data_IF_274882685167
#
_entry.id   IF_274882685167
#
_cell.length_a   1.000
_cell.length_b   1.000
_cell.length_c   1.000
_cell.angle_alpha   90.00
_cell.angle_beta   90.00
_cell.angle_gamma   90.00
#
_symmetry.space_group_name_H-M   'P 1'
#
loop_
_entity.id
_entity.type
_entity.pdbx_description
1 polymer ?
#
# COMPACT_ATOMS: atom_id res chain seq x y z
N UNK A 1 -27.59 -24.74 19.20
CA UNK A 1 -26.12 -23.71 19.11
C UNK A 1 -26.54 -23.08 17.76
N UNK A 2 -26.49 -21.66 18.28
CA UNK A 2 -27.16 -20.69 18.00
C UNK A 2 -26.18 -19.88 16.54
N UNK A 3 -26.02 -20.22 15.37
CA UNK A 3 -25.68 -19.33 14.45
C UNK A 3 -24.93 -18.07 14.46
N UNK A 4 -24.00 -17.93 14.28
CA UNK A 4 -23.29 -16.59 14.73
C UNK A 4 -24.02 -15.14 14.20
N UNK A 5 -24.43 -14.61 15.37
CA UNK A 5 -25.31 -13.27 15.09
C UNK A 5 -24.02 -11.93 14.05
N UNK A 6 -24.21 -12.05 13.40
CA UNK A 6 -23.35 -11.24 11.87
C UNK A 6 -23.83 -10.16 12.39
N UNK A 7 -24.03 -9.18 13.25
CA UNK A 7 -24.19 -7.80 13.16
C UNK A 7 -23.49 -7.03 12.04
N UNK A 8 -23.47 -6.44 11.49
CA UNK A 8 -22.77 -5.76 9.99
C UNK A 8 -22.23 -4.45 11.14
N UNK A 9 -20.78 -4.76 11.20
CA UNK A 9 -20.17 -3.81 12.44
C UNK A 9 -18.75 -4.07 13.22
N UNK A 10 -19.40 -5.84 13.75
CA UNK A 10 -17.95 -6.44 14.45
C UNK A 10 -17.04 -6.58 14.13
N UNK A 11 -17.32 -6.90 12.75
CA UNK A 11 -15.64 -6.94 12.16
C UNK A 11 -14.68 -6.31 11.99
N UNK A 12 -15.25 -4.32 12.33
CA UNK A 12 -14.36 -3.63 12.30
C UNK A 12 -13.51 -3.43 13.45
N UNK A 13 -14.39 -3.75 14.64
CA UNK A 13 -14.10 -4.03 15.98
C UNK A 13 -12.90 -4.55 16.49
N UNK A 14 -12.45 -5.32 15.71
CA UNK A 14 -11.54 -6.49 15.64
C UNK A 14 -9.88 -6.66 15.54
N UNK A 15 -9.80 -5.22 14.56
CA UNK A 15 -8.50 -4.80 13.95
C UNK A 15 -8.27 -5.55 13.03
N UNK A 16 -9.07 -5.73 12.02
CA UNK A 16 -8.64 -6.34 10.61
C UNK A 16 -8.45 -4.91 10.18
N UNK A 17 -7.58 -4.47 8.81
CA UNK A 17 -7.14 -4.10 8.42
C UNK A 17 -8.01 -4.18 7.09
N UNK A 18 -8.95 -4.38 6.85
CA UNK A 18 -9.89 -4.61 5.03
C UNK A 18 -9.72 -3.11 4.55
N UNK A 19 -8.63 -3.12 3.79
CA UNK A 19 -8.69 -2.06 2.93
C UNK A 19 -9.61 -3.12 1.47
N UNK A 20 -11.12 -2.59 1.29
CA UNK A 20 -11.39 -2.78 -0.23
C UNK A 20 -11.12 -1.92 -1.19
N UNK A 21 -10.24 -2.68 -2.43
CA UNK A 21 -9.54 -2.27 -3.08
C UNK A 21 -10.11 -1.89 -4.10
N UNK A 22 -11.26 -2.76 -4.29
CA UNK A 22 -12.26 -2.68 -5.30
C UNK A 22 -13.00 -1.32 -4.80
N UNK A 23 -13.18 -0.66 -3.76
CA UNK A 23 -13.82 0.44 -3.59
C UNK A 23 -12.46 1.80 -3.95
N UNK A 24 -11.49 1.68 -3.83
CA UNK A 24 -10.12 2.14 -4.08
C UNK A 24 -10.09 2.06 -5.29
N UNK A 25 -10.85 0.92 -6.28
CA UNK A 25 -10.62 1.19 -7.36
C UNK A 25 -11.50 1.75 -8.24
N UNK A 26 -10.87 3.01 -8.56
CA UNK A 26 -11.57 4.32 -9.77
C UNK A 26 -12.20 4.21 -10.36
N UNK A 27 -12.57 2.73 -10.76
CA UNK A 27 -13.26 2.14 -11.94
C UNK A 27 -14.95 2.48 -11.20
N UNK A 28 -15.42 3.33 -10.45
CA UNK A 28 -16.57 3.65 -10.13
C UNK A 28 -17.26 4.54 -11.01
N UNK A 29 -18.16 4.79 -11.32
CA UNK A 29 -19.18 5.17 -12.11
C UNK A 29 -19.08 6.57 -12.34
N UNK A 30 -18.69 7.47 -10.67
CA UNK A 30 -18.74 8.83 -10.50
C UNK A 30 -16.95 8.71 -10.30
N UNK A 31 -15.75 8.16 -10.71
CA UNK A 31 -14.46 8.58 -10.90
C UNK A 31 -14.39 9.90 -11.22
N UNK A 32 -14.08 10.95 -10.60
CA UNK A 32 -13.07 12.40 -11.32
C UNK A 32 -11.73 12.37 -12.18
N UNK A 33 -11.76 10.86 -11.99
CA UNK A 33 -9.97 10.85 -12.57
C UNK A 33 -10.19 10.18 -13.95
N UNK A 34 -9.53 10.97 -14.78
CA UNK A 34 -9.33 10.02 -16.67
C UNK A 34 -8.13 9.96 -16.10
N UNK A 35 -8.46 8.49 -15.67
CA UNK A 35 -7.09 7.31 -16.61
C UNK A 35 -7.01 6.54 -17.52
N UNK A 36 -7.43 7.63 -18.93
CA UNK A 36 -6.74 6.95 -20.46
C UNK A 36 -6.34 8.06 -20.14
N UNK A 37 -5.49 9.48 -19.69
CA UNK A 37 -4.66 10.52 -20.41
C UNK A 37 -3.78 10.32 -18.67
N UNK A 38 -4.00 9.91 -17.63
CA UNK A 38 -3.06 9.41 -16.80
C UNK A 38 -1.93 8.61 -16.93
N UNK A 39 -0.91 8.83 -16.40
CA UNK A 39 0.56 8.30 -16.33
C UNK A 39 0.14 7.70 -15.33
N UNK A 40 -0.50 8.25 -14.28
CA UNK A 40 -0.84 6.87 -12.86
C UNK A 40 -2.04 6.12 -13.18
N UNK A 41 -1.37 4.44 -12.89
CA UNK A 41 -2.93 3.74 -13.52
C UNK A 41 -4.01 3.40 -12.14
N UNK A 42 -4.94 2.97 -12.31
CA UNK A 42 -5.47 2.02 -10.84
C UNK A 42 -4.85 1.39 -10.28
N UNK A 43 -4.16 0.59 -10.81
CA UNK A 43 -3.77 -0.36 -10.48
C UNK A 43 -1.99 0.50 -9.43
N UNK A 44 -1.79 0.89 -9.75
CA UNK A 44 -0.55 1.87 -8.89
C UNK A 44 -0.82 2.40 -7.59
N UNK A 45 -2.25 2.98 -7.83
CA UNK A 45 -3.34 3.01 -6.47
C UNK A 45 -3.32 1.68 -5.59
N UNK A 46 -3.42 0.37 -6.36
CA UNK A 46 -3.61 -0.63 -5.39
C UNK A 46 -1.86 -0.67 -5.06
N UNK A 47 -1.03 -0.89 -5.41
CA UNK A 47 0.02 -0.93 -4.89
C UNK A 47 0.27 0.44 -3.94
N UNK A 48 -0.08 1.51 -3.84
CA UNK A 48 0.37 2.13 -2.20
C UNK A 48 -0.35 1.67 -1.79
N UNK A 49 -1.74 1.29 -1.65
CA UNK A 49 -2.59 1.58 -0.23
C UNK A 49 -2.35 -0.31 0.25
N UNK A 50 -2.09 -1.09 -0.41
CA UNK A 50 -1.21 -2.19 0.02
C UNK A 50 -0.30 -2.23 0.42
N UNK A 51 0.96 -1.17 0.54
CA UNK A 51 1.87 -0.85 1.49
C UNK A 51 1.31 -0.26 2.35
N UNK A 52 0.28 0.63 2.79
CA UNK A 52 -0.84 1.17 3.98
C UNK A 52 -1.01 -0.51 4.67
N UNK A 53 -1.76 -0.79 3.84
CA UNK A 53 -2.27 -2.34 4.68
C UNK A 53 -1.45 -3.32 5.17
N UNK A 54 -0.63 -3.36 4.62
CA UNK A 54 0.28 -4.27 4.88
C UNK A 54 2.02 -3.60 6.05
N UNK A 55 1.64 -2.60 6.38
CA UNK A 55 2.27 -1.93 7.35
C UNK A 55 1.64 -1.15 8.36
N UNK A 56 0.82 -1.25 8.37
CA UNK A 56 -0.31 -0.73 9.42
C UNK A 56 -0.67 -1.68 10.56
N UNK A 57 -0.74 -0.56 11.63
CA UNK A 57 -1.51 -1.75 12.96
C UNK A 57 -2.77 -2.47 12.68
N UNK A 58 -2.03 -3.43 12.85
CA UNK A 58 -3.46 -4.43 12.58
C UNK A 58 -3.52 -5.71 11.75
N UNK A 59 -4.09 -6.52 11.68
CA UNK A 59 -4.24 -8.04 10.60
C UNK A 59 -4.61 -7.29 9.05
N UNK A 60 -4.01 -7.33 8.35
CA UNK A 60 -4.37 -7.09 6.70
C UNK A 60 -5.23 -8.23 6.43
N UNK A 61 -5.99 -7.78 5.84
CA UNK A 61 -7.39 -8.55 4.84
C UNK A 61 -7.17 -8.67 3.70
N UNK A 62 -7.49 -9.60 2.55
CA UNK A 62 -7.45 -9.23 1.17
C UNK A 62 -8.50 -10.06 1.03
N UNK A 63 -9.35 -9.25 0.28
CA UNK A 63 -10.30 -9.56 -0.85
C UNK A 63 -10.00 -10.72 -2.03
N UNK A 64 -10.38 -12.06 -1.84
CA UNK A 64 -10.13 -12.45 -3.46
C UNK A 64 -10.14 -12.06 -4.45
N UNK A 65 -9.28 -11.31 -5.39
CA UNK A 65 -8.95 -11.04 -6.82
C UNK A 65 -8.41 -9.68 -6.83
N UNK A 66 -8.10 -9.30 -5.69
CA UNK A 66 -7.54 -8.02 -5.68
C UNK A 66 -5.87 -7.93 -5.60
N UNK A 67 -5.45 -9.35 -4.96
CA UNK A 67 -3.69 -9.38 -5.56
C UNK A 67 -3.98 -9.39 -7.35
N UNK A 68 -4.40 -9.69 -7.88
CA UNK A 68 -4.54 -9.93 -9.15
C UNK A 68 -5.22 -9.44 -10.22
N UNK A 69 -5.81 -7.49 -9.20
CA UNK A 69 -6.15 -6.93 -10.39
C UNK A 69 -7.73 -7.24 -10.56
N UNK A 70 -8.28 -8.29 -10.14
CA UNK A 70 -9.86 -7.91 -10.25
C UNK A 70 -10.52 -7.03 -10.50
N UNK A 71 -11.36 -6.84 -11.21
CA UNK A 71 -12.10 -5.75 -11.20
C UNK A 71 -13.72 -5.56 -11.19
N UNK A 72 -14.46 -5.53 -9.52
CA UNK A 72 -15.80 -5.22 -9.41
C UNK A 72 -15.97 -4.00 -9.31
N UNK A 73 -17.45 -3.15 -9.64
CA UNK A 73 -18.43 -2.85 -8.93
C UNK A 73 -18.90 -2.73 -8.12
N UNK A 74 -19.94 -2.03 -7.40
CA UNK A 74 -20.87 -2.24 -5.99
C UNK A 74 -21.18 -3.58 -6.46
N UNK A 75 -21.87 -4.10 -5.52
CA UNK A 75 -22.50 -5.91 -4.79
C UNK A 75 -23.58 -5.61 -6.61
N UNK A 76 -24.05 -6.41 -7.25
CA UNK A 76 -23.44 -7.78 -6.84
C UNK A 76 -21.90 -7.92 -7.27
N UNK A 77 -21.55 -6.88 -8.22
CA UNK A 77 -20.47 -6.76 -9.30
C UNK A 77 -18.80 -6.80 -8.32
N UNK A 78 -19.10 -6.84 -7.18
CA UNK A 78 -17.48 -7.43 -6.11
C UNK A 78 -17.70 -8.80 -5.48
N UNK A 79 -18.41 -9.59 -6.83
CA UNK A 79 -18.20 -11.12 -6.41
C UNK A 79 -18.49 -11.62 -7.37
N UNK A 80 -17.75 -11.66 -8.35
CA UNK A 80 -17.02 -12.21 -9.55
C UNK A 80 -16.19 -13.16 -9.32
N UNK A 81 -16.45 -14.24 -10.44
CA UNK A 81 -15.94 -15.73 -10.17
C UNK A 81 -14.37 -15.07 -10.40
N UNK A 82 -13.61 -15.98 -9.72
CA UNK A 82 -11.59 -15.59 -9.48
C UNK A 82 -11.50 -15.76 -10.66
N UNK A 83 -10.03 -15.00 -11.18
CA UNK A 83 -9.52 -14.79 -12.05
C UNK A 83 -8.58 -16.43 -12.16
N UNK A 84 -8.44 -17.24 -13.33
CA UNK A 84 -7.65 -18.19 -13.04
C UNK A 84 -7.42 -18.08 -14.75
N UNK A 85 -5.92 -18.51 -14.81
CA UNK A 85 -4.80 -18.35 -15.98
C UNK A 85 -5.44 -19.64 -17.37
N UNK A 86 -5.94 -20.51 -16.90
CA UNK A 86 -6.48 -21.59 -17.60
C UNK A 86 -7.97 -20.98 -18.19
N UNK A 87 -8.78 -20.15 -18.21
CA UNK A 87 -9.93 -19.49 -18.65
C UNK A 87 -9.93 -18.52 -19.43
N UNK A 88 -10.93 -17.90 -20.02
CA UNK A 88 -11.28 -16.83 -20.78
C UNK A 88 -12.46 -15.89 -20.38
N UNK A 89 -12.36 -14.90 -20.14
CA UNK A 89 -12.73 -13.71 -19.59
C UNK A 89 -13.67 -12.61 -20.18
N UNK A 90 -14.86 -11.86 -20.33
CA UNK A 90 -14.80 -11.56 -20.97
C UNK A 90 -14.09 -9.87 -20.41
N UNK A 91 -14.39 -9.25 -21.91
CA UNK A 91 -13.44 -7.72 -21.14
C UNK A 91 -14.42 -6.83 -20.66
N UNK A 92 -14.06 -6.12 -19.53
CA UNK A 92 -14.71 -5.11 -18.68
C UNK A 92 -14.95 -3.63 -19.09
N UNK A 93 -15.70 -2.50 -19.24
CA UNK A 93 -15.81 -1.60 -19.62
C UNK A 93 -15.81 -0.51 -18.25
N UNK A 94 -15.07 0.46 -18.28
CA UNK A 94 -15.17 1.54 -17.28
C UNK A 94 -16.53 2.73 -16.92
N UNK A 95 -17.35 1.82 -16.79
CA UNK A 95 -19.21 2.82 -16.17
C UNK A 95 -19.30 4.49 -16.38
N UNK A 96 -17.74 4.76 -15.82
CA UNK A 96 -17.54 6.35 -16.03
C UNK A 96 -17.96 7.15 -16.91
N UNK A 97 -18.48 8.55 -16.69
CA UNK A 97 -18.92 9.26 -17.88
C UNK A 97 -17.26 9.81 -18.30
N UNK A 98 -16.25 9.90 -17.40
CA UNK A 98 -15.04 10.46 -18.17
C UNK A 98 -14.63 9.54 -18.49
N UNK A 99 -14.18 8.27 -18.44
CA UNK A 99 -13.19 7.29 -18.84
C UNK A 99 -14.07 5.95 -20.29
N UNK A 100 -15.47 6.96 -20.38
CA UNK A 100 -15.94 5.73 -21.55
C UNK A 100 -15.20 5.42 -22.79
N UNK A 101 -16.21 4.21 -22.63
CA UNK A 101 -14.94 3.23 -23.96
C UNK A 101 -13.68 2.44 -23.24
N UNK A 102 -13.19 2.87 -22.27
CA UNK A 102 -11.86 2.32 -21.61
C UNK A 102 -12.64 0.82 -21.28
N UNK A 103 -12.16 -0.35 -21.95
CA UNK A 103 -11.82 -1.55 -22.19
C UNK A 103 -10.66 -2.38 -20.86
N UNK A 104 -11.51 -3.52 -20.27
CA UNK A 104 -10.00 -3.71 -19.25
C UNK A 104 -10.29 -5.26 -19.16
N UNK A 105 -9.22 -5.89 -19.88
CA UNK A 105 -8.78 -7.35 -19.94
C UNK A 105 -8.89 -7.91 -18.57
N UNK A 106 -9.86 -9.16 -18.26
CA UNK A 106 -9.92 -9.76 -17.29
C UNK A 106 -9.31 -10.69 -17.14
N UNK A 107 -8.15 -10.82 -16.99
CA UNK A 107 -6.81 -11.71 -16.78
C UNK A 107 -6.13 -11.12 -15.60
N UNK A 108 -5.43 -12.09 -14.71
CA UNK A 108 -4.37 -12.40 -14.26
C UNK A 108 -3.37 -10.94 -14.04
N UNK A 109 -3.31 -10.27 -13.24
CA UNK A 109 -1.95 -9.36 -12.83
C UNK A 109 -0.78 -9.66 -12.76
N UNK A 110 0.00 -10.50 -12.84
CA UNK A 110 0.99 -11.18 -12.16
C UNK A 110 2.00 -9.82 -11.76
N UNK A 111 1.74 -8.86 -12.38
CA UNK A 111 2.86 -7.15 -11.87
C UNK A 111 2.30 -7.25 -10.33
N UNK A 112 1.08 -7.20 -10.09
CA UNK A 112 0.31 -6.80 -8.68
C UNK A 112 0.40 -8.37 -8.12
N UNK A 113 0.28 -9.55 -8.56
CA UNK A 113 0.26 -10.78 -7.66
C UNK A 113 1.66 -10.86 -7.12
N UNK A 114 2.61 -10.98 -7.67
CA UNK A 114 4.19 -10.01 -6.93
C UNK A 114 4.68 -9.51 -6.13
N UNK A 115 3.64 -8.67 -6.37
CA UNK A 115 3.69 -6.74 -5.74
C UNK A 115 3.08 -7.37 -4.14
N UNK A 116 2.00 -8.13 -4.21
CA UNK A 116 1.29 -8.79 -3.35
C UNK A 116 2.66 -9.68 -1.94
N UNK A 117 2.83 -10.64 -3.11
CA UNK A 117 3.47 -11.44 -2.47
C UNK A 117 5.00 -11.06 -1.38
N UNK A 118 5.78 -9.44 -2.62
CA UNK A 118 6.91 -8.55 -1.81
C UNK A 118 6.35 -8.57 -0.79
N UNK A 119 5.18 -7.62 -0.27
CA UNK A 119 4.60 -7.37 1.24
C UNK A 119 4.67 -8.02 1.99
N UNK A 120 3.81 -8.78 1.58
CA UNK A 120 3.68 -10.35 2.88
C UNK A 120 5.11 -10.52 3.15
N UNK A 121 5.55 -10.42 1.88
CA UNK A 121 7.39 -11.42 2.37
C UNK A 121 7.58 -10.32 3.71
N UNK A 122 7.81 -8.73 3.07
CA UNK A 122 8.41 -7.88 3.96
C UNK A 122 7.78 -7.61 5.43
N UNK A 123 6.59 -8.24 5.47
CA UNK A 123 5.55 -8.06 6.91
C UNK A 123 6.14 -9.48 7.86
N UNK A 124 6.26 -10.08 7.28
CA UNK A 124 6.40 -11.46 7.83
C UNK A 124 7.63 -11.80 7.94
N UNK A 125 9.06 -11.21 8.01
CA UNK A 125 10.14 -10.75 7.39
C UNK A 125 10.67 -9.92 8.79
N UNK A 126 9.74 -9.10 9.22
CA UNK A 126 10.14 -8.03 10.02
C UNK A 126 8.76 -7.90 11.23
N UNK A 127 8.79 -8.78 12.28
CA UNK A 127 8.15 -8.69 13.28
C UNK A 127 7.65 -7.28 13.73
N UNK A 128 8.38 -6.00 13.80
CA UNK A 128 8.34 -4.55 13.74
C UNK A 128 6.62 -3.98 13.08
N UNK A 129 6.65 -4.73 11.55
CA UNK A 129 4.91 -4.51 11.50
C UNK A 129 4.15 -4.96 11.98
N UNK A 130 4.38 -6.10 12.50
CA UNK A 130 3.33 -7.10 13.54
C UNK A 130 3.13 -6.54 14.64
N UNK A 131 4.25 -6.36 15.46
CA UNK A 131 3.92 -6.09 16.69
C UNK A 131 4.51 -4.65 17.18
N UNK A 132 4.84 -3.83 16.25
CA UNK A 132 6.01 -2.59 16.88
C UNK A 132 4.67 -1.46 16.68
N UNK A 133 5.08 -0.69 17.67
CA UNK A 133 4.33 0.99 18.06
C UNK A 133 4.33 1.31 17.27
N UNK A 134 2.93 2.30 16.99
CA UNK A 134 2.98 2.68 15.98
C UNK A 134 3.33 4.27 16.32
N UNK A 135 3.76 5.44 15.63
CA UNK A 135 4.24 6.24 15.64
C UNK A 135 4.06 7.16 14.59
N UNK A 136 3.39 8.75 14.68
CA UNK A 136 3.27 9.39 13.49
C UNK A 136 4.95 10.25 13.54
N UNK A 137 5.21 10.35 12.15
CA UNK A 137 6.50 11.39 12.20
C UNK A 137 6.19 12.35 10.79
N UNK A 138 5.43 12.33 10.08
CA UNK A 138 5.15 13.06 9.62
C UNK A 138 3.74 13.59 8.72
N UNK A 139 3.57 14.45 8.49
CA UNK A 139 1.98 15.08 7.49
C UNK A 139 1.95 16.14 7.01
N UNK A 140 1.81 16.10 5.62
CA UNK A 140 2.04 17.34 4.90
C UNK A 140 0.77 17.30 3.94
N UNK A 141 0.02 18.00 4.24
CA UNK A 141 -1.75 18.12 3.85
C UNK A 141 -1.45 18.73 2.05
N UNK A 142 -0.63 19.42 2.04
CA UNK A 142 -0.63 20.45 0.71
C UNK A 142 0.34 19.65 -0.13
N UNK A 143 1.25 18.83 0.30
CA UNK A 143 1.84 17.49 -0.74
C UNK A 143 1.29 16.27 -0.58
N UNK A 144 0.04 15.81 0.28
CA UNK A 144 -0.67 14.80 0.28
C UNK A 144 0.40 13.24 0.90
N UNK A 145 1.13 13.78 1.47
CA UNK A 145 2.52 12.61 2.22
C UNK A 145 2.54 12.71 3.76
N UNK A 146 2.11 11.29 3.78
CA UNK A 146 2.52 11.41 4.86
C UNK A 146 3.20 9.78 5.64
N UNK A 147 4.13 9.58 6.69
CA UNK A 147 5.17 9.03 7.45
C UNK A 147 4.52 8.90 8.58
N UNK A 148 4.56 7.48 8.93
CA UNK A 148 5.23 6.65 10.12
C UNK A 148 5.81 5.98 10.08
N UNK A 149 6.43 5.64 11.98
CA UNK A 149 6.68 4.47 12.55
C UNK A 149 6.27 3.27 12.85
N UNK A 150 6.89 2.05 12.20
CA UNK A 150 6.82 0.83 13.29
C UNK A 150 8.17 0.73 14.27
N UNK A 151 8.00 0.66 15.48
CA UNK A 151 8.49 0.33 16.57
C UNK A 151 8.52 -0.60 17.34
N UNK A 152 9.67 -1.47 17.39
CA UNK A 152 9.47 -2.46 18.76
C UNK A 152 11.08 -2.54 19.16
N UNK A 153 11.39 -2.65 20.54
CA UNK A 153 12.74 -2.33 21.33
C UNK A 153 13.85 -1.39 20.62
N UNK A 154 15.10 -2.00 19.30
CA UNK A 154 15.96 -1.47 18.60
C UNK A 154 15.08 -1.58 17.34
N UNK A 155 14.44 -2.26 16.87
CA UNK A 155 14.19 -2.38 15.38
C UNK A 155 12.84 -1.09 14.96
N UNK A 156 12.97 -0.60 14.02
CA UNK A 156 12.40 0.29 13.50
C UNK A 156 12.41 0.60 11.91
N UNK A 157 11.18 0.80 11.40
CA UNK A 157 10.56 0.56 10.20
C UNK A 157 9.65 2.00 10.17
N UNK A 158 10.49 2.93 9.52
CA UNK A 158 8.95 3.71 9.09
C UNK A 158 8.76 4.07 7.56
N UNK A 159 7.36 3.94 7.28
CA UNK A 159 7.05 3.89 6.44
C UNK A 159 6.61 5.78 5.39
N UNK A 160 7.04 5.69 4.53
CA UNK A 160 6.48 7.02 3.56
C UNK A 160 5.56 6.82 2.67
N UNK A 161 4.57 7.28 2.48
CA UNK A 161 3.64 7.73 1.02
C UNK A 161 3.13 8.66 1.15
N UNK A 162 3.79 8.72 -0.52
CA UNK A 162 3.23 9.77 -1.15
C UNK A 162 1.61 9.83 -1.91
N UNK A 163 0.54 9.79 -1.75
CA UNK A 163 -0.63 9.81 -2.31
C UNK A 163 -0.97 10.69 -3.17
N UNK A 164 -0.32 11.81 -3.72
CA UNK A 164 -0.80 12.40 -4.64
C UNK A 164 0.10 12.35 -5.87
N UNK A 165 -0.73 12.87 -6.98
CA UNK A 165 -0.66 12.90 -8.52
C UNK A 165 1.25 13.63 -8.88
N UNK A 166 1.46 14.36 -8.03
CA UNK A 166 2.64 14.62 -8.27
C UNK A 166 4.43 14.12 -8.05
N UNK A 167 5.10 14.37 -8.30
CA UNK A 167 6.26 13.86 -8.03
C UNK A 167 7.09 14.85 -7.23
N UNK A 168 7.72 14.46 -5.63
CA UNK A 168 8.38 15.46 -4.80
C UNK A 168 9.60 15.34 -4.37
N UNK A 169 10.38 16.31 -4.99
CA UNK A 169 12.03 16.20 -4.70
C UNK A 169 12.43 16.84 -3.27
N UNK A 170 13.51 16.54 -2.69
CA UNK A 170 13.87 16.94 -1.41
C UNK A 170 12.79 16.83 -0.17
N UNK A 171 12.22 16.06 0.09
CA UNK A 171 11.05 15.91 0.83
C UNK A 171 11.67 15.88 2.19
N UNK A 172 11.77 16.76 2.90
CA UNK A 172 12.16 16.47 4.21
C UNK A 172 11.34 15.99 5.64
N UNK A 173 12.13 15.23 6.53
CA UNK A 173 11.36 15.21 7.99
C UNK A 173 12.05 15.13 8.85
N UNK A 174 11.77 15.23 10.48
CA UNK A 174 12.36 14.74 11.59
C UNK A 174 12.36 13.42 12.14
N UNK A 175 13.34 12.85 12.85
CA UNK A 175 13.29 11.45 13.18
C UNK A 175 13.67 11.51 14.54
N UNK A 176 13.32 10.34 15.23
CA UNK A 176 14.15 10.13 16.59
C UNK A 176 15.75 9.86 16.49
N UNK A 177 16.21 9.48 15.20
CA UNK A 177 17.29 8.75 14.86
C UNK A 177 18.58 9.65 14.43
N UNK A 178 19.69 9.89 14.91
CA UNK A 178 21.31 10.30 14.43
C UNK A 178 21.71 10.04 13.68
N UNK A 179 22.25 10.51 12.60
CA UNK A 179 23.33 9.70 11.65
C UNK A 179 23.43 7.98 11.80
N UNK A 180 21.93 7.52 11.63
CA UNK A 180 21.26 6.23 11.31
C UNK A 180 21.29 6.01 10.19
N UNK A 181 21.38 4.42 9.48
CA UNK A 181 21.21 4.46 8.10
C UNK A 181 19.52 3.00 7.70
N UNK A 182 19.39 3.81 6.85
CA UNK A 182 17.68 3.13 6.46
C UNK A 182 17.97 2.09 5.39
N UNK A 183 17.35 1.07 4.87
CA UNK A 183 17.23 0.54 3.91
C UNK A 183 15.82 0.50 2.78
N UNK A 184 15.40 1.02 2.11
CA UNK A 184 13.84 0.79 1.56
C UNK A 184 13.65 -0.65 1.02
N UNK A 185 13.05 -1.39 1.54
CA UNK A 185 12.30 -2.59 1.57
C UNK A 185 11.53 -2.88 0.17
N UNK A 186 11.38 -1.83 -0.50
CA UNK A 186 10.18 -1.88 -1.49
C UNK A 186 11.01 -1.91 -2.82
N UNK A 187 11.51 -0.92 -2.49
CA UNK A 187 12.78 -0.64 -4.22
C UNK A 187 14.02 -0.79 -3.58
N UNK A 188 14.60 -1.99 -3.83
CA UNK A 188 15.71 -3.16 -3.30
C UNK A 188 16.95 -2.19 -3.76
N UNK A 189 17.90 -1.54 -2.64
CA UNK A 189 19.18 -1.36 -3.11
C UNK A 189 18.75 0.58 -2.58
N UNK A 190 17.88 1.26 -2.48
CA UNK A 190 18.04 2.38 -2.07
C UNK A 190 18.19 3.03 -0.57
N UNK A 191 19.30 3.35 -0.16
CA UNK A 191 19.77 3.54 1.14
C UNK A 191 19.51 5.41 1.18
N UNK A 192 18.75 4.98 2.55
CA UNK A 192 19.03 6.75 3.78
C UNK A 192 19.57 6.75 4.85
N UNK A 193 19.70 8.40 4.90
CA UNK A 193 20.56 8.43 6.40
C UNK A 193 19.97 9.88 6.81
N UNK A 194 19.88 9.33 8.16
CA UNK A 194 19.46 10.62 9.05
C UNK A 194 21.06 11.21 9.25
N UNK A 195 20.68 12.89 9.20
CA UNK A 195 21.56 13.44 9.57
C UNK A 195 21.73 13.51 11.05
N UNK A 196 22.51 14.64 11.92
CA UNK A 196 22.82 15.05 13.20
C UNK A 196 22.19 15.38 13.72
N UNK A 197 21.38 16.19 13.02
CA UNK A 197 19.80 16.75 13.17
C UNK A 197 18.59 15.93 13.69
N UNK A 198 18.83 14.81 12.79
CA UNK A 198 18.45 13.44 13.09
C UNK A 198 16.88 13.63 11.94
N UNK A 199 17.29 14.31 10.96
CA UNK A 199 16.48 14.34 9.68
C UNK A 199 16.12 13.38 8.55
N UNK A 200 15.68 13.30 7.81
CA UNK A 200 15.95 12.12 6.85
C UNK A 200 15.21 12.76 5.57
N UNK A 201 15.97 12.51 4.65
CA UNK A 201 15.44 13.54 3.04
C UNK A 201 15.67 12.60 1.90
N UNK A 202 14.49 13.05 0.95
CA UNK A 202 14.50 11.78 0.32
C UNK A 202 13.15 12.42 -1.03
N UNK A 203 13.15 12.03 -2.24
CA UNK A 203 12.78 12.12 -3.61
C UNK A 203 11.50 11.06 -3.65
N UNK A 204 10.44 11.85 -3.78
CA UNK A 204 8.88 10.97 -3.97
C UNK A 204 8.46 10.66 -5.09
N UNK A 205 8.37 9.37 -6.13
CA UNK A 205 7.49 9.51 -7.19
C UNK A 205 6.11 10.07 -6.78
N UNK A 206 5.24 10.17 -7.72
CA UNK A 206 3.87 10.33 -7.46
C UNK A 206 3.44 8.90 -7.45
N UNK A 207 2.28 8.58 -6.36
CA UNK A 207 1.69 7.37 -6.25
C UNK A 207 3.39 6.18 -5.45
N UNK A 208 4.28 7.18 -5.20
CA UNK A 208 5.23 6.19 -4.51
C UNK A 208 5.22 6.26 -2.93
N UNK A 209 5.45 4.65 -2.18
CA UNK A 209 4.75 4.29 -0.75
C UNK A 209 6.86 3.81 -0.58
N UNK A 210 7.47 3.88 0.37
CA UNK A 210 8.73 3.36 0.61
C UNK A 210 8.40 2.95 2.19
N UNK A 211 9.43 1.40 2.33
CA UNK A 211 9.59 0.79 3.79
C UNK A 211 10.67 0.93 4.08
N UNK A 212 11.11 1.74 5.14
CA UNK A 212 12.66 2.17 5.17
C UNK A 212 12.97 1.73 6.53
N UNK A 213 13.73 0.39 6.47
CA UNK A 213 14.27 -0.42 7.73
C UNK A 213 15.77 0.17 8.46
N UNK A 214 15.28 0.58 9.40
CA UNK A 214 16.67 0.94 10.02
C UNK A 214 17.78 0.15 9.86
N UNK A 215 19.00 -0.13 9.69
CA UNK A 215 19.94 -1.54 9.35
C UNK A 215 20.86 -1.53 11.05
N UNK A 216 21.28 -2.06 11.61
CA UNK A 216 21.67 -2.36 12.59
C UNK A 216 23.04 -2.40 12.26
N UNK A 217 24.00 -1.55 13.08
CA UNK A 217 25.41 -1.96 13.39
C UNK A 217 25.43 -3.02 14.69
N UNK A 218 24.98 -4.38 13.60
CA UNK A 218 25.62 -5.39 14.36
C UNK A 218 27.01 -5.34 14.30
N UNK A 219 27.46 -5.70 15.33
CA UNK A 219 28.66 -5.57 16.11
C UNK A 219 29.51 -7.56 15.04
N UNK A 220 29.20 -7.70 13.90
CA UNK A 220 30.03 -8.78 13.32
C UNK A 220 31.38 -8.55 12.44
N UNK A 221 32.00 -7.95 12.90
CA UNK A 221 33.88 -7.84 12.48
C UNK A 221 34.17 -8.41 14.05
N UNK A 222 34.02 -10.12 14.33
CA UNK A 222 34.90 -10.59 14.74
C UNK A 222 34.71 -12.00 14.00
#
# INVERSE_FOLDING_TARGET
MLGRNLEEGKQLEKGYNGIRPDLASNYHPNTTIDWRNSPIKPKDILKLISIFQMTYIGAPMLFYGDEVGMWGATDPYCRKPMLWNEFLYDDEKNPSHINQNEVYQQKVDRDLFEWYKKLIKIRLENKTLVYGKFREVFADNERDIIAYERVIEDHSIIIVINNSFNSWENVEFETNYQDERFIDLVTEGRIFRTSPAGKIKLDLKAKEGMILRKVRIDADYE
#
